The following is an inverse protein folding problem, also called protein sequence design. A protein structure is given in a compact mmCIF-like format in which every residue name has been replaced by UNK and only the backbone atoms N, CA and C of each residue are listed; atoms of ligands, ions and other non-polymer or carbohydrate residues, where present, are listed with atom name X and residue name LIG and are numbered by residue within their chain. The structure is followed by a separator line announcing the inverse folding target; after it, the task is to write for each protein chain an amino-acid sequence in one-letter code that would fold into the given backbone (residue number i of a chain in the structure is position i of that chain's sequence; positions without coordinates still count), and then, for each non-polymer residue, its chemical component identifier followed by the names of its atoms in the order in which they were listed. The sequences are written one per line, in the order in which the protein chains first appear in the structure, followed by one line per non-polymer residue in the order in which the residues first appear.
data_IF_317629093725
#
_entry.id   IF_317629093725
#
_cell.length_a   1.000
_cell.length_b   1.000
_cell.length_c   1.000
_cell.angle_alpha   90.00
_cell.angle_beta   90.00
_cell.angle_gamma   90.00
#
_symmetry.space_group_name_H-M   'P 1'
#
loop_
_entity.id
_entity.type
_entity.pdbx_description
1 polymer ?
#
# COMPACT_ATOMS: atom_id res chain seq x y z
N UNK A 1 -2.06 2.03 -35.45
CA UNK A 1 -1.55 3.19 -35.93
C UNK A 1 -0.66 3.66 -34.80
N UNK A 2 -0.11 4.01 -35.08
CA UNK A 2 1.10 4.62 -34.18
C UNK A 2 0.52 6.36 -33.63
N UNK A 3 0.66 5.66 -31.84
CA UNK A 3 -0.03 6.77 -31.29
C UNK A 3 1.49 7.42 -30.68
N UNK A 4 2.01 8.24 -31.30
CA UNK A 4 3.46 8.94 -31.15
C UNK A 4 3.41 9.28 -29.94
N UNK A 5 4.55 9.55 -28.40
CA UNK A 5 4.93 10.10 -27.80
C UNK A 5 4.35 11.58 -27.76
N UNK A 6 4.13 12.32 -28.60
CA UNK A 6 3.21 13.56 -29.37
C UNK A 6 1.95 13.73 -28.52
N UNK A 7 1.42 12.73 -28.61
CA UNK A 7 0.02 12.76 -27.60
C UNK A 7 -0.37 13.41 -26.28
N UNK A 8 0.86 12.97 -25.54
CA UNK A 8 0.56 12.92 -24.11
C UNK A 8 1.29 14.51 -24.14
N UNK A 9 1.97 15.35 -25.08
CA UNK A 9 2.33 16.31 -24.57
C UNK A 9 1.31 17.63 -25.17
N UNK A 10 0.37 17.50 -25.42
CA UNK A 10 -0.45 18.55 -25.94
C UNK A 10 -1.59 18.99 -25.36
N UNK A 11 -1.70 18.54 -23.98
CA UNK A 11 -2.78 19.33 -22.88
C UNK A 11 -2.01 20.09 -22.11
N UNK A 12 -0.83 21.16 -22.28
CA UNK A 12 -0.16 21.58 -21.47
C UNK A 12 -0.95 23.53 -21.78
N UNK A 13 -2.04 23.89 -21.09
CA UNK A 13 -2.52 25.67 -21.33
C UNK A 13 -4.30 25.20 -21.47
N UNK A 14 -4.84 25.62 -20.27
CA UNK A 14 -6.21 26.28 -20.06
C UNK A 14 -6.71 25.95 -18.80
N UNK A 15 -6.90 26.83 -18.07
CA UNK A 15 -7.65 27.72 -17.51
C UNK A 15 -8.24 27.27 -16.61
N UNK A 16 -7.94 27.90 -15.07
CA UNK A 16 -9.15 27.84 -13.70
C UNK A 16 -10.40 27.96 -14.17
N UNK A 17 -11.03 27.41 -13.88
CA UNK A 17 -12.67 27.41 -14.29
C UNK A 17 -13.91 26.61 -13.49
N UNK A 18 -13.70 27.12 -12.23
CA UNK A 18 -15.03 26.54 -11.22
C UNK A 18 -16.59 26.56 -11.75
N UNK A 19 -16.11 25.02 -11.92
CA UNK A 19 -17.69 24.62 -12.32
C UNK A 19 -18.63 23.95 -11.14
N UNK A 20 -19.61 24.29 -10.76
CA UNK A 20 -20.19 24.05 -9.68
C UNK A 20 -21.21 22.98 -10.54
N UNK A 21 -21.36 21.95 -9.76
CA UNK A 21 -21.91 20.69 -9.85
C UNK A 21 -23.41 20.42 -9.32
N UNK A 22 -24.47 20.70 -10.05
CA UNK A 22 -26.02 20.24 -10.07
C UNK A 22 -26.22 18.71 -9.96
N UNK A 23 -26.68 18.98 -8.62
CA UNK A 23 -27.12 17.33 -8.37
C UNK A 23 -28.26 17.02 -8.90
N UNK A 24 -28.11 15.91 -9.95
CA UNK A 24 -29.06 15.37 -10.29
C UNK A 24 -30.01 14.02 -9.62
N UNK A 25 -30.67 14.21 -8.79
CA UNK A 25 -31.18 12.93 -7.81
C UNK A 25 -31.51 11.62 -9.15
N UNK A 26 -30.95 10.45 -8.81
CA UNK A 26 -31.67 9.62 -9.10
C UNK A 26 -31.36 8.74 -8.37
N UNK A 27 -32.52 7.71 -7.35
CA UNK A 27 -32.76 6.80 -6.61
C UNK A 27 -32.24 5.79 -7.30
N UNK A 28 -31.02 5.46 -6.19
CA UNK A 28 -31.37 3.71 -6.08
C UNK A 28 -30.77 3.22 -4.52
N UNK A 29 -31.89 1.94 -4.37
CA UNK A 29 -32.22 1.61 -3.36
C UNK A 29 -30.76 1.33 -2.56
N UNK A 30 -30.62 1.56 -1.17
CA UNK A 30 -29.55 1.24 -0.20
C UNK A 30 -29.56 -0.27 -0.03
N UNK A 31 -28.26 -1.13 -0.90
CA UNK A 31 -27.89 -1.73 0.47
C UNK A 31 -26.92 -2.08 1.22
N UNK A 32 -27.72 -1.84 2.36
CA UNK A 32 -27.34 -2.08 3.66
C UNK A 32 -26.13 -3.04 3.45
N UNK A 33 -24.82 -1.75 4.11
CA UNK A 33 -23.99 -2.52 4.66
C UNK A 33 -24.01 -3.28 5.82
N UNK A 34 -23.33 -4.66 5.46
CA UNK A 34 -24.14 -5.63 6.76
C UNK A 34 -22.89 -5.21 8.12
N UNK A 35 -23.62 -5.23 9.30
CA UNK A 35 -22.96 -4.45 10.37
C UNK A 35 -21.44 -5.27 10.54
N UNK A 36 -20.61 -4.63 10.14
CA UNK A 36 -19.02 -4.77 10.65
C UNK A 36 -19.47 -4.20 12.09
N UNK A 37 -19.46 -4.82 12.75
CA UNK A 37 -19.19 -5.06 14.63
C UNK A 37 -17.10 -3.94 14.62
N UNK A 38 -17.97 -2.67 14.75
CA UNK A 38 -16.53 -2.32 15.00
C UNK A 38 -15.73 -2.89 16.09
N UNK A 39 -14.72 -3.52 16.28
CA UNK A 39 -13.94 -3.75 16.97
C UNK A 39 -13.12 -2.43 17.45
N UNK A 40 -13.10 -2.45 18.77
CA UNK A 40 -12.62 -1.48 19.39
C UNK A 40 -11.34 -1.21 19.09
N UNK A 41 -10.88 0.11 18.87
CA UNK A 41 -9.21 0.47 18.84
C UNK A 41 -7.92 -0.47 19.95
N UNK A 42 -7.08 -0.90 18.84
CA UNK A 42 -6.03 -1.76 19.49
C UNK A 42 -6.09 -0.89 20.78
N UNK A 43 -5.80 -1.62 22.07
CA UNK A 43 -5.56 -0.52 23.09
C UNK A 43 -4.14 -0.09 23.26
N UNK A 44 -3.82 1.17 23.75
CA UNK A 44 -2.49 1.47 23.56
C UNK A 44 -1.85 0.65 24.32
N UNK A 45 -0.34 0.13 23.63
CA UNK A 45 0.49 -0.90 24.27
C UNK A 45 1.08 -0.41 24.88
N UNK A 46 0.86 -0.96 26.22
CA UNK A 46 1.69 -0.47 26.95
C UNK A 46 3.02 -0.74 26.90
N UNK A 47 3.60 0.52 27.27
CA UNK A 47 5.05 0.83 26.91
C UNK A 47 5.30 1.57 25.56
N UNK A 48 4.94 2.46 25.25
CA UNK A 48 5.54 3.34 24.30
C UNK A 48 5.95 4.63 25.38
N UNK A 49 7.54 5.30 24.76
CA UNK A 49 7.38 6.77 25.23
C UNK A 49 7.71 7.75 24.47
N UNK A 50 7.46 8.73 24.98
CA UNK A 50 6.92 9.90 24.19
C UNK A 50 8.51 11.17 24.23
N UNK A 51 8.46 11.86 22.40
CA UNK A 51 9.47 12.82 23.15
C UNK A 51 8.58 14.14 23.27
N UNK A 52 9.75 15.24 23.17
CA UNK A 52 9.58 16.16 24.48
C UNK A 52 7.94 17.01 23.28
N UNK A 53 7.22 16.80 22.24
CA UNK A 53 6.67 16.90 21.71
C UNK A 53 5.06 16.31 22.34
N UNK A 54 5.26 15.23 22.76
CA UNK A 54 4.11 14.28 23.36
C UNK A 54 3.92 12.85 22.43
N UNK A 55 4.91 13.43 21.22
CA UNK A 55 4.50 12.08 20.28
C UNK A 55 5.52 10.76 21.07
N UNK A 56 4.87 9.59 20.08
CA UNK A 56 5.48 8.25 21.06
C UNK A 56 6.59 8.52 20.22
N UNK A 57 8.20 7.65 20.63
CA UNK A 57 9.45 7.54 19.99
C UNK A 57 9.85 6.21 20.35
N UNK A 58 8.90 5.23 20.88
CA UNK A 58 8.90 4.12 20.89
C UNK A 58 7.26 3.51 20.50
N UNK A 59 7.16 2.26 19.89
CA UNK A 59 6.01 1.82 19.56
C UNK A 59 5.90 -0.06 20.26
N UNK A 60 5.29 -0.33 20.58
CA UNK A 60 4.59 -2.08 20.93
C UNK A 60 3.48 -1.83 20.40
N UNK A 61 3.22 -3.16 19.72
CA UNK A 61 2.45 -3.96 19.51
C UNK A 61 1.80 -5.51 19.67
N UNK A 62 1.42 -6.02 20.00
CA UNK A 62 0.61 -7.26 20.11
C UNK A 62 1.74 -8.14 20.76
N UNK A 63 2.26 -7.24 22.40
CA UNK A 63 3.98 -7.57 23.04
C UNK A 63 4.92 -7.44 22.33
N UNK A 64 5.29 -6.88 20.98
CA UNK A 64 6.76 -6.98 20.36
C UNK A 64 6.78 -5.34 20.17
N UNK A 65 8.11 -4.86 20.63
CA UNK A 65 8.35 -3.61 20.33
C UNK A 65 8.98 -3.32 18.49
N UNK A 66 8.45 -2.03 18.21
CA UNK A 66 8.64 -2.13 16.88
C UNK A 66 9.82 -1.54 16.82
N UNK A 67 11.36 -2.01 15.83
CA UNK A 67 12.44 -1.75 15.84
C UNK A 67 12.77 0.32 15.05
N UNK A 68 13.27 0.37 15.71
CA UNK A 68 13.58 1.69 15.32
C UNK A 68 15.55 2.17 15.03
N UNK A 69 16.01 0.69 14.58
CA UNK A 69 17.20 0.90 14.30
C UNK A 69 18.08 0.36 13.60
N UNK A 70 18.86 0.86 12.26
CA UNK A 70 19.61 -0.14 11.06
C UNK A 70 20.12 -1.36 11.48
N UNK A 71 20.68 -0.98 12.72
CA UNK A 71 21.51 -2.28 13.24
C UNK A 71 20.65 -3.47 13.10
N UNK A 72 19.43 -3.72 13.11
CA UNK A 72 18.80 -5.18 13.53
C UNK A 72 18.42 -5.83 11.50
N UNK A 73 18.39 -4.55 10.29
CA UNK A 73 18.31 -5.55 9.46
C UNK A 73 19.58 -6.48 8.87
N UNK A 74 20.24 -6.42 8.55
CA UNK A 74 21.16 -7.71 8.00
C UNK A 74 20.47 -9.35 9.00
N UNK A 75 19.98 -8.59 10.63
CA UNK A 75 19.38 -9.86 11.13
C UNK A 75 18.12 -10.35 11.02
N UNK A 76 17.36 -9.41 10.60
CA UNK A 76 15.73 -9.88 9.82
C UNK A 76 15.70 -10.52 8.40
N UNK A 77 16.94 -9.93 8.02
CA UNK A 77 17.06 -10.53 6.45
C UNK A 77 17.70 -11.80 6.35
N UNK A 78 18.36 -12.14 7.18
CA UNK A 78 19.03 -13.68 6.84
C UNK A 78 18.02 -14.66 6.38
N UNK A 79 18.29 -15.69 5.54
CA UNK A 79 17.88 -17.22 5.35
C UNK A 79 17.80 -17.68 5.97
N UNK A 80 16.61 -18.07 6.28
CA UNK A 80 16.17 -19.26 7.39
C UNK A 80 16.06 -20.70 6.67
N UNK A 81 15.67 -21.81 7.84
CA UNK A 81 15.66 -23.03 7.66
C UNK A 81 14.86 -23.56 6.38
N UNK A 82 13.20 -22.88 7.01
CA UNK A 82 12.64 -23.50 6.23
C UNK A 82 11.83 -22.19 5.17
N UNK A 83 12.11 -22.27 4.11
CA UNK A 83 11.89 -21.21 3.19
C UNK A 83 10.70 -20.88 2.11
N UNK A 84 9.92 -20.16 2.01
CA UNK A 84 8.77 -20.46 1.42
C UNK A 84 9.07 -20.00 0.00
N UNK A 85 7.64 -19.87 -0.44
CA UNK A 85 8.14 -20.20 -2.20
C UNK A 85 7.15 -18.96 -3.06
N UNK A 86 7.67 -18.22 -4.05
CA UNK A 86 6.79 -17.36 -4.61
C UNK A 86 6.51 -17.83 -5.92
N UNK A 87 5.39 -17.62 -6.23
CA UNK A 87 4.22 -18.06 -7.47
C UNK A 87 4.16 -16.63 -7.66
N UNK A 88 4.05 -16.96 -9.54
CA UNK A 88 3.74 -15.70 -9.99
C UNK A 88 2.21 -15.88 -11.01
N UNK A 89 1.35 -14.77 -10.59
CA UNK A 89 -0.18 -14.87 -11.38
C UNK A 89 0.30 -13.93 -12.53
N UNK A 90 -0.46 -14.45 -13.89
CA UNK A 90 -0.33 -13.45 -15.04
C UNK A 90 -1.88 -13.58 -15.34
N UNK A 91 -2.59 -11.63 -15.50
CA UNK A 91 -3.58 -11.09 -15.37
C UNK A 91 -3.74 -10.37 -17.09
N UNK A 92 -4.46 -9.73 -17.48
CA UNK A 92 -4.85 -8.58 -18.11
C UNK A 92 -5.65 -7.58 -17.57
N UNK A 93 -5.53 -6.26 -17.99
CA UNK A 93 -5.98 -5.37 -16.93
C UNK A 93 -5.97 -3.95 -17.84
N UNK A 94 -6.75 -3.00 -17.48
CA UNK A 94 -6.51 -1.65 -18.33
C UNK A 94 -5.58 -1.02 -18.02
N UNK A 95 -4.85 -0.18 -18.86
CA UNK A 95 -4.03 0.69 -18.21
C UNK A 95 -4.90 2.52 -18.44
N UNK A 96 -5.19 2.72 -16.89
CA UNK A 96 -6.07 3.76 -16.80
C UNK A 96 -5.62 5.01 -16.56
N UNK A 97 -4.45 5.18 -16.28
CA UNK A 97 -3.49 5.92 -16.74
C UNK A 97 -4.11 6.71 -18.41
N UNK A 98 -3.41 5.65 -18.89
CA UNK A 98 -3.92 5.76 -20.78
C UNK A 98 -4.93 6.39 -21.47
N UNK A 99 -5.78 5.43 -20.69
CA UNK A 99 -7.14 5.37 -20.94
C UNK A 99 -7.91 6.79 -20.73
N UNK A 100 -7.14 7.22 -19.71
CA UNK A 100 -7.46 8.87 -19.26
C UNK A 100 -6.79 9.64 -19.75
N UNK A 101 -5.80 9.89 -20.05
CA UNK A 101 -5.26 10.67 -21.39
C UNK A 101 -6.09 10.71 -22.94
N UNK A 102 -6.20 9.33 -23.02
CA UNK A 102 -7.10 9.30 -24.23
C UNK A 102 -8.64 8.85 -24.23
N UNK A 103 -9.77 9.48 -23.75
CA UNK A 103 -10.49 9.32 -23.66
C UNK A 103 -11.65 9.05 -25.05
N UNK A 104 -11.98 7.24 -24.41
CA UNK A 104 -12.81 6.64 -25.64
C UNK A 104 -11.85 5.72 -26.10
N UNK A 105 -10.28 5.26 -26.00
CA UNK A 105 -9.65 4.07 -26.09
C UNK A 105 -9.39 3.33 -25.33
N UNK A 106 -9.32 1.87 -25.11
CA UNK A 106 -8.78 1.06 -24.66
C UNK A 106 -7.97 0.68 -24.78
N UNK A 107 -6.73 0.47 -23.79
CA UNK A 107 -5.81 -0.11 -23.66
C UNK A 107 -5.55 -1.15 -23.07
N UNK A 108 -5.81 -2.36 -23.27
CA UNK A 108 -5.34 -3.74 -22.17
C UNK A 108 -3.74 -4.10 -22.31
N UNK A 109 -3.07 -4.21 -20.98
CA UNK A 109 -1.88 -4.77 -21.30
C UNK A 109 -1.35 -6.26 -20.29
N UNK A 110 -0.74 -6.79 -20.45
CA UNK A 110 -0.45 -7.29 -19.23
C UNK A 110 0.75 -7.58 -18.28
N UNK A 111 -0.06 -7.74 -16.93
CA UNK A 111 0.92 -7.60 -16.45
C UNK A 111 1.23 -8.88 -15.08
N UNK A 112 1.84 -8.89 -14.08
CA UNK A 112 2.33 -10.10 -13.54
C UNK A 112 2.07 -9.76 -11.94
N UNK A 113 1.73 -10.58 -11.15
CA UNK A 113 1.83 -10.19 -9.91
C UNK A 113 2.64 -11.44 -8.88
N UNK A 114 3.96 -10.77 -8.34
CA UNK A 114 4.50 -12.75 -7.44
C UNK A 114 3.92 -12.32 -5.88
N UNK A 115 3.86 -13.80 -5.57
CA UNK A 115 3.22 -13.56 -4.36
C UNK A 115 3.72 -14.64 -3.88
N UNK A 116 4.32 -14.02 -2.04
CA UNK A 116 4.95 -15.10 -1.48
C UNK A 116 3.75 -16.17 -0.73
N UNK A 117 4.27 -17.19 -0.47
CA UNK A 117 3.83 -18.13 0.42
C UNK A 117 4.92 -18.51 1.26
N UNK A 118 4.33 -18.46 2.44
CA UNK A 118 5.16 -18.99 3.53
C UNK A 118 5.31 -20.44 3.42
N UNK A 119 6.31 -21.34 4.15
CA UNK A 119 6.53 -22.66 3.74
C UNK A 119 5.80 -23.66 4.01
N UNK A 120 5.15 -23.37 5.22
CA UNK A 120 4.38 -24.47 5.73
C UNK A 120 2.61 -24.04 5.21
N UNK A 121 2.71 -23.34 4.12
CA UNK A 121 1.54 -23.41 3.19
C UNK A 121 0.90 -24.38 2.84
N UNK A 122 -0.60 -24.17 3.46
CA UNK A 122 -1.82 -25.93 3.18
C UNK A 122 -2.77 -24.60 2.75
N UNK A 123 -3.01 -25.51 1.56
CA UNK A 123 -4.48 -24.59 1.00
C UNK A 123 -5.93 -24.59 1.70
N UNK A 124 -5.83 -25.88 2.78
CA UNK A 124 -7.20 -26.12 3.78
C UNK A 124 -7.01 -25.16 4.43
N UNK A 125 -5.76 -24.18 4.87
CA UNK A 125 -5.85 -23.04 6.03
C UNK A 125 -6.70 -21.64 5.07
N UNK A 126 -6.48 -21.24 5.94
CA UNK A 126 -7.18 -19.42 5.73
C UNK A 126 -5.92 -18.41 6.07
N UNK A 127 -5.54 -17.55 5.10
CA UNK A 127 -4.51 -16.54 5.20
C UNK A 127 -4.96 -15.12 5.05
N UNK A 128 -4.90 -14.36 5.82
CA UNK A 128 -4.39 -13.06 5.60
C UNK A 128 -3.49 -12.49 4.51
N UNK A 129 -3.73 -11.51 3.43
CA UNK A 129 -3.37 -10.98 2.54
C UNK A 129 -2.32 -9.43 2.79
N UNK A 130 -1.22 -9.39 2.84
CA UNK A 130 -0.53 -8.13 2.61
C UNK A 130 -0.12 -8.18 1.03
N UNK A 131 -1.00 -6.82 0.61
CA UNK A 131 -0.62 -6.43 -0.84
C UNK A 131 1.01 -5.41 -1.07
N UNK A 132 1.89 -5.44 -1.59
CA UNK A 132 2.81 -4.74 -0.55
C UNK A 132 3.66 -4.35 -2.37
N UNK A 133 3.51 -2.80 -2.57
CA UNK A 133 3.71 -1.98 -3.35
C UNK A 133 5.23 -1.59 -3.25
N UNK A 134 5.37 -1.18 -4.67
CA UNK A 134 7.17 -0.73 -4.89
C UNK A 134 7.16 0.42 -4.78
N UNK A 135 8.10 0.82 -5.04
CA UNK A 135 8.30 2.71 -5.50
C UNK A 135 8.73 2.67 -6.83
N UNK A 136 9.92 3.73 -6.99
CA UNK A 136 9.58 4.35 -8.44
C UNK A 136 10.97 3.14 -8.82
N UNK A 137 11.11 2.66 -10.24
CA UNK A 137 12.01 1.81 -10.79
C UNK A 137 11.63 0.92 -11.91
N UNK A 138 12.54 0.48 -12.18
CA UNK A 138 11.47 -0.82 -13.35
C UNK A 138 11.21 -2.01 -13.04
N UNK A 139 11.69 -2.21 -11.89
CA UNK A 139 11.70 -3.98 -10.98
C UNK A 139 10.25 -3.89 -10.78
N UNK A 140 9.25 -3.17 -10.76
CA UNK A 140 8.20 -3.06 -10.81
C UNK A 140 7.48 -4.06 -9.62
N UNK A 141 6.83 -5.28 -10.04
CA UNK A 141 6.25 -6.27 -9.32
C UNK A 141 6.91 -7.52 -8.96
N UNK A 142 8.50 -7.20 -9.33
CA UNK A 142 9.85 -7.93 -9.08
C UNK A 142 10.70 -7.60 -7.87
N UNK A 143 10.18 -6.14 -7.06
CA UNK A 143 11.40 -5.37 -6.72
C UNK A 143 11.57 -5.97 -5.23
N UNK A 144 10.29 -6.21 -4.84
CA UNK A 144 10.07 -7.17 -3.16
C UNK A 144 10.49 -8.57 -3.37
N UNK A 145 10.24 -9.62 -4.51
CA UNK A 145 10.60 -10.88 -3.90
C UNK A 145 11.03 -11.75 -5.27
N UNK A 146 12.03 -10.91 -6.42
CA UNK A 146 12.39 -11.56 -7.32
C UNK A 146 13.64 -11.32 -7.05
N UNK A 147 15.08 -12.28 -7.68
CA UNK A 147 15.81 -12.06 -7.46
C UNK A 147 17.03 -11.46 -8.63
N UNK A 148 16.21 -10.34 -9.66
CA UNK A 148 16.51 -9.64 -10.72
C UNK A 148 17.65 -8.62 -10.19
N UNK A 149 18.34 -7.90 -11.11
CA UNK A 149 18.51 -6.78 -11.20
C UNK A 149 17.93 -5.70 -9.87
N UNK A 150 18.61 -5.05 -9.09
CA UNK A 150 17.80 -3.74 -8.18
C UNK A 150 16.89 -4.46 -7.60
N UNK A 151 16.55 -5.90 -7.46
CA UNK A 151 15.33 -6.51 -6.79
C UNK A 151 15.86 -7.20 -5.53
N UNK A 152 14.96 -6.78 -4.35
CA UNK A 152 15.26 -7.38 -3.19
C UNK A 152 15.14 -9.11 -2.42
N UNK A 153 14.63 -9.86 -3.40
CA UNK A 153 14.36 -10.97 -3.28
C UNK A 153 14.57 -12.14 -1.91
N UNK A 154 15.85 -11.99 -2.35
CA UNK A 154 16.72 -13.09 -1.05
C UNK A 154 16.33 -12.42 0.13
N UNK A 155 16.83 -11.15 0.30
CA UNK A 155 16.66 -10.27 1.56
C UNK A 155 15.09 -10.12 2.22
N UNK A 156 13.50 -10.26 1.39
CA UNK A 156 12.58 -9.70 1.46
C UNK A 156 12.38 -10.89 2.26
N UNK A 157 12.41 -12.41 1.18
CA UNK A 157 12.03 -13.44 1.59
C UNK A 157 13.11 -14.45 3.10
N UNK A 158 13.64 -14.39 3.39
CA UNK A 158 14.62 -14.35 4.65
C UNK A 158 13.85 -13.85 5.26
N UNK A 159 13.78 -12.44 5.56
CA UNK A 159 12.82 -11.76 6.64
C UNK A 159 11.28 -12.31 6.82
N UNK A 160 11.03 -12.58 5.54
CA UNK A 160 9.31 -13.08 5.69
C UNK A 160 9.39 -14.76 6.31
N UNK A 161 10.66 -15.45 5.25
CA UNK A 161 10.62 -16.81 6.28
C UNK A 161 10.66 -16.76 7.59
N UNK A 162 11.91 -15.72 8.47
CA UNK A 162 12.18 -15.36 9.72
C UNK A 162 11.13 -15.03 10.52
N UNK A 163 10.02 -14.20 10.51
CA UNK A 163 8.85 -13.96 11.40
C UNK A 163 8.04 -14.86 11.29
N UNK A 164 8.10 -16.04 10.42
CA UNK A 164 6.82 -17.52 10.42
C UNK A 164 7.93 -18.42 11.07
N UNK A 165 8.99 -18.64 11.01
CA UNK A 165 9.72 -19.66 11.88
C UNK A 165 9.89 -18.88 13.47
N UNK A 166 10.31 -17.76 13.86
CA UNK A 166 10.19 -17.15 14.99
C UNK A 166 8.35 -16.90 15.58
N UNK A 167 7.71 -17.43 14.69
CA UNK A 167 5.94 -16.94 15.29
C UNK A 167 5.63 -15.66 15.22
N UNK A 168 6.49 -15.14 14.85
CA UNK A 168 6.05 -13.54 14.86
C UNK A 168 4.49 -13.05 13.94
N UNK A 169 4.47 -13.85 12.90
CA UNK A 169 3.45 -13.38 11.95
C UNK A 169 3.16 -15.32 11.51
N UNK A 170 1.93 -15.40 11.13
CA UNK A 170 1.35 -17.12 11.50
C UNK A 170 0.27 -16.66 9.95
N UNK A 171 -0.23 -17.49 9.19
CA UNK A 171 -1.24 -17.74 7.96
C UNK A 171 -0.98 -16.51 7.36
N UNK A 172 0.10 -15.69 6.79
CA UNK A 172 0.04 -14.60 5.78
C UNK A 172 0.56 -14.80 4.67
N UNK A 173 0.16 -14.51 3.53
CA UNK A 173 0.51 -14.42 2.13
C UNK A 173 1.01 -13.23 1.89
N UNK A 174 2.22 -12.98 0.78
CA UNK A 174 2.35 -11.44 0.30
C UNK A 174 2.66 -11.15 -1.18
N UNK A 175 1.68 -10.39 -1.51
CA UNK A 175 1.00 -9.94 -3.18
C UNK A 175 1.77 -9.11 -3.48
N UNK A 176 2.79 -8.77 -4.30
CA UNK A 176 3.63 -7.56 -4.85
C UNK A 176 2.97 -7.45 -6.32
N UNK A 177 1.96 -6.40 -6.54
CA UNK A 177 1.64 -6.06 -7.71
C UNK A 177 2.52 -4.61 -8.12
N UNK A 178 2.47 -4.24 -9.38
CA UNK A 178 2.99 -3.01 -9.71
C UNK A 178 1.74 -1.95 -10.42
N UNK A 179 1.63 -0.73 -9.64
CA UNK A 179 0.94 0.22 -9.99
C UNK A 179 1.06 0.42 -11.47
N UNK A 180 2.35 0.14 -12.15
CA UNK A 180 2.87 0.22 -13.59
C UNK A 180 1.78 -0.18 -14.82
N UNK A 181 1.50 0.08 -15.44
CA UNK A 181 0.54 -0.54 -16.84
C UNK A 181 0.97 0.09 -18.12
N UNK A 182 1.92 0.08 -18.33
CA UNK A 182 2.71 1.29 -20.32
C UNK A 182 2.12 -0.04 -20.97
N UNK A 183 1.27 0.72 -22.08
CA UNK A 183 1.16 -0.18 -23.17
C UNK A 183 2.34 -0.69 -24.01
N UNK A 184 2.35 -1.98 -24.47
CA UNK A 184 3.17 -2.62 -25.16
C UNK A 184 4.36 -1.67 -26.79
N UNK A 185 5.65 -1.49 -25.96
CA UNK A 185 6.30 -0.29 -26.94
C UNK A 185 6.69 0.85 -26.20
N UNK A 186 5.27 1.18 -24.93
CA UNK A 186 5.19 2.76 -24.52
C UNK A 186 6.15 3.02 -23.33
N UNK A 187 6.49 1.60 -22.68
CA UNK A 187 7.47 1.94 -21.59
C UNK A 187 8.84 2.44 -21.81
N UNK A 188 8.94 3.60 -20.73
CA UNK A 188 9.75 4.23 -20.50
C UNK A 188 11.40 4.02 -20.71
N UNK A 189 12.57 4.36 -21.10
CA UNK A 189 13.87 3.68 -21.26
C UNK A 189 14.41 4.02 -19.68
N UNK A 190 13.99 4.94 -19.07
CA UNK A 190 14.61 5.75 -17.76
C UNK A 190 13.27 5.78 -16.87
N UNK A 191 12.73 4.62 -16.02
CA UNK A 191 11.69 5.24 -15.04
C UNK A 191 11.44 6.81 -14.33
N UNK A 192 13.13 6.50 -13.46
CA UNK A 192 13.34 8.04 -12.74
C UNK A 192 13.33 9.37 -13.91
N UNK A 193 14.43 9.37 -14.84
CA UNK A 193 13.75 10.28 -15.62
C UNK A 193 12.74 11.00 -16.09
N UNK A 194 11.28 9.85 -16.39
CA UNK A 194 9.89 10.10 -16.41
C UNK A 194 9.46 10.55 -16.13
N UNK A 195 9.31 9.87 -14.24
CA UNK A 195 9.09 11.01 -13.43
C UNK A 195 9.45 11.77 -13.13
N UNK A 196 10.32 12.79 -13.34
CA UNK A 196 11.09 13.92 -13.13
C UNK A 196 10.26 14.65 -13.76
N UNK A 197 10.39 14.50 -15.01
CA UNK A 197 9.75 15.23 -16.42
C UNK A 197 8.41 15.29 -16.82
N UNK A 198 7.56 14.40 -16.61
CA UNK A 198 6.24 13.86 -16.98
C UNK A 198 5.53 14.50 -15.55
N UNK A 199 4.51 15.38 -15.85
CA UNK A 199 3.40 15.93 -14.82
C UNK A 199 2.39 14.88 -14.55
N UNK A 200 2.07 14.06 -15.30
CA UNK A 200 1.31 12.93 -15.05
C UNK A 200 1.51 11.29 -14.46
N UNK A 201 2.97 11.57 -13.84
CA UNK A 201 3.67 10.37 -13.83
C UNK A 201 2.99 10.11 -12.26
N UNK A 202 2.40 10.96 -11.56
CA UNK A 202 2.09 10.82 -10.40
C UNK A 202 0.52 9.89 -10.40
N UNK A 203 0.11 10.09 -11.68
CA UNK A 203 -1.47 9.48 -11.83
C UNK A 203 -1.19 7.59 -11.99
N UNK A 204 -0.23 7.37 -11.76
CA UNK A 204 0.03 5.76 -11.82
C UNK A 204 -0.26 5.21 -10.57
N UNK A 205 0.47 5.86 -9.31
CA UNK A 205 -0.32 5.68 -7.74
C UNK A 205 -1.68 5.98 -7.54
N UNK A 206 -2.09 6.77 -8.18
CA UNK A 206 -3.21 7.70 -7.76
C UNK A 206 -4.40 6.88 -8.48
N UNK A 207 -4.09 6.10 -9.73
CA UNK A 207 -5.35 5.99 -10.13
C UNK A 207 -5.07 4.10 -10.22
N UNK A 208 -4.49 3.53 -9.43
CA UNK A 208 -4.09 2.20 -9.14
C UNK A 208 -5.19 1.32 -8.41
N UNK A 209 -6.53 2.62 -7.95
CA UNK A 209 -7.29 1.88 -6.95
C UNK A 209 -8.41 1.36 -7.90
N UNK A 210 -8.57 1.79 -9.04
CA UNK A 210 -8.95 0.82 -10.16
C UNK A 210 -8.75 -0.23 -10.85
N UNK A 211 -7.35 -0.68 -11.01
CA UNK A 211 -6.49 -2.29 -10.70
C UNK A 211 -6.92 -2.88 -9.48
N UNK A 212 -6.42 -2.43 -8.45
CA UNK A 212 -6.60 -3.04 -7.17
C UNK A 212 -8.24 -3.72 -7.26
N UNK A 213 -9.46 -3.07 -7.17
CA UNK A 213 -10.48 -3.25 -7.46
C UNK A 213 -10.94 -4.64 -8.29
N UNK A 214 -10.82 -4.32 -9.92
CA UNK A 214 -11.15 -5.01 -10.83
C UNK A 214 -10.21 -6.28 -11.15
N UNK A 215 -9.40 -6.08 -10.88
CA UNK A 215 -8.29 -6.71 -11.34
C UNK A 215 -6.98 -7.73 -10.13
N UNK A 216 -6.87 -6.90 -9.56
CA UNK A 216 -5.55 -7.26 -8.37
C UNK A 216 -6.10 -8.20 -7.07
N UNK A 217 -6.79 -7.71 -6.88
CA UNK A 217 -7.65 -8.27 -5.41
C UNK A 217 -8.27 -9.49 -5.48
N UNK A 218 -9.76 -9.59 -6.86
CA UNK A 218 -10.08 -10.46 -7.32
C UNK A 218 -9.36 -11.66 -7.49
N UNK A 219 -8.09 -11.70 -8.27
CA UNK A 219 -7.42 -12.39 -9.07
C UNK A 219 -6.50 -13.40 -7.80
N UNK A 220 -6.36 -12.50 -6.61
CA UNK A 220 -5.17 -12.67 -5.83
C UNK A 220 -5.87 -13.84 -4.75
N UNK A 221 -7.24 -13.12 -4.42
CA UNK A 221 -8.59 -13.75 -3.31
C UNK A 221 -9.22 -14.26 -4.06
N UNK A 222 -9.24 -15.21 -5.64
CA UNK A 222 -10.06 -16.33 -5.76
C UNK A 222 -8.82 -17.26 -6.36
N UNK A 223 -7.81 -17.03 -6.06
CA UNK A 223 -6.45 -18.23 -6.71
C UNK A 223 -6.59 -18.82 -4.80
N UNK A 224 -5.71 -18.01 -3.91
CA UNK A 224 -5.44 -18.44 -2.91
C UNK A 224 -6.62 -18.61 -1.97
N UNK A 225 -6.61 -19.29 -1.36
CA UNK A 225 -7.58 -19.49 0.14
C UNK A 225 -7.52 -18.45 1.42
N UNK A 226 -8.06 -17.23 1.13
CA UNK A 226 -8.29 -16.03 1.95
C UNK A 226 -9.06 -15.77 2.76
N UNK A 227 -9.26 -15.12 3.72
CA UNK A 227 -10.66 -14.82 4.34
C UNK A 227 -12.10 -14.67 3.27
N UNK A 228 -11.48 -14.03 2.26
CA UNK A 228 -12.65 -14.19 1.32
C UNK A 228 -13.27 -15.12 0.57
N UNK A 229 -12.84 -16.40 0.61
CA UNK A 229 -13.37 -17.77 1.22
C UNK A 229 -13.65 -17.79 -0.80
N UNK A 230 -13.22 -17.47 -1.66
CA UNK A 230 -13.24 -17.32 -3.53
C UNK A 230 -14.59 -16.78 -3.65
N UNK A 231 -15.31 -16.13 -2.81
CA UNK A 231 -16.14 -14.97 -3.12
C UNK A 231 -15.40 -13.60 -3.06
N UNK A 232 -15.25 -13.32 -4.53
CA UNK A 232 -14.91 -11.98 -4.96
C UNK A 232 -15.99 -10.90 -5.39
N UNK A 233 -17.20 -11.45 -4.40
CA UNK A 233 -18.07 -10.42 -4.48
C UNK A 233 -17.94 -9.03 -3.84
N UNK A 234 -18.18 -8.09 -4.10
CA UNK A 234 -17.88 -6.56 -3.49
C UNK A 234 -18.47 -6.61 -1.53
N UNK A 235 -19.31 -7.80 -1.18
CA UNK A 235 -19.89 -7.47 0.14
C UNK A 235 -19.08 -8.51 0.63
N UNK A 236 -18.56 -9.96 0.21
CA UNK A 236 -17.77 -10.57 0.72
C UNK A 236 -16.88 -10.05 0.85
N UNK A 237 -16.13 -9.32 -0.11
CA UNK A 237 -14.43 -8.70 -0.20
C UNK A 237 -14.28 -7.52 0.96
N UNK A 238 -15.57 -7.12 1.07
CA UNK A 238 -15.87 -5.91 2.94
C UNK A 238 -16.03 -6.34 3.58
N UNK A 239 -16.71 -7.42 3.91
CA UNK A 239 -17.13 -8.29 5.33
C UNK A 239 -15.65 -9.37 5.48
N UNK A 240 -14.41 -9.05 4.61
CA UNK A 240 -13.09 -9.23 4.96
C UNK A 240 -12.03 -8.83 4.97
N UNK A 241 -12.30 -7.66 5.05
CA UNK A 241 -11.60 -6.13 4.69
C UNK A 241 -10.34 -6.02 6.09
N UNK A 242 -10.28 -6.56 7.40
CA UNK A 242 -10.32 -6.67 8.64
C UNK A 242 -8.57 -7.70 8.47
N UNK A 243 -8.90 -8.42 7.06
CA UNK A 243 -8.08 -9.68 6.96
C UNK A 243 -6.85 -9.09 5.64
N UNK A 244 -6.83 -8.26 5.35
CA UNK A 244 -6.18 -7.48 4.36
C UNK A 244 -5.34 -6.14 4.38
N UNK A 245 -3.97 -6.07 4.21
CA UNK A 245 -3.36 -5.49 4.59
C UNK A 245 -2.91 -4.44 2.82
N UNK A 246 -2.76 -2.94 3.15
CA UNK A 246 -1.65 -2.23 1.95
C UNK A 246 -0.83 -1.77 2.50
N UNK A 247 0.67 -1.55 2.12
CA UNK A 247 1.41 -0.85 2.20
C UNK A 247 3.12 -0.63 1.36
N UNK A 248 3.13 0.24 1.07
CA UNK A 248 4.68 0.69 0.01
C UNK A 248 5.44 1.17 0.52
N UNK A 249 6.21 1.28 -0.24
CA UNK A 249 7.29 2.22 -0.22
C UNK A 249 7.31 3.67 -0.85
N UNK A 250 7.89 4.63 -1.01
CA UNK A 250 8.18 5.95 -1.53
C UNK A 250 6.60 6.08 -2.45
N UNK A 251 6.88 6.26 -4.04
CA UNK A 251 5.23 5.83 -4.50
C UNK A 251 4.49 5.17 -4.45
N UNK A 252 4.74 3.97 -3.81
CA UNK A 252 4.12 2.17 -3.22
C UNK A 252 3.34 3.26 -1.68
N UNK A 253 3.72 4.30 -1.27
CA UNK A 253 3.50 4.47 0.02
C UNK A 253 2.31 5.80 -0.20
N UNK A 254 3.19 7.11 -1.32
CA UNK A 254 1.65 7.12 -2.38
C UNK A 254 0.36 6.52 -2.87
N UNK A 255 0.80 5.73 -3.06
CA UNK A 255 -0.03 4.41 -3.59
C UNK A 255 -1.22 4.14 -2.30
N UNK A 256 -0.46 3.74 -1.19
CA UNK A 256 -1.48 3.07 0.20
C UNK A 256 -2.20 4.68 0.40
N UNK A 257 -1.74 5.85 0.31
CA UNK A 257 -2.57 6.29 0.66
C UNK A 257 -3.83 7.19 -0.58
N UNK A 258 -3.34 7.43 -1.65
CA UNK A 258 -4.31 8.00 -2.46
C UNK A 258 -5.35 7.00 -3.32
N UNK A 259 -4.63 4.98 -3.20
CA UNK A 259 -5.55 3.95 -4.08
C UNK A 259 -6.16 3.64 -2.90
N UNK A 260 -5.45 2.85 -1.79
CA UNK A 260 -6.13 1.98 -0.89
C UNK A 260 -6.93 2.79 0.39
N UNK A 261 -6.26 3.58 0.93
CA UNK A 261 -6.70 4.46 2.10
C UNK A 261 -8.23 5.36 1.05
N UNK A 262 -7.98 6.16 -0.26
CA UNK A 262 -8.85 7.09 -0.45
C UNK A 262 -10.19 6.42 -1.27
N UNK A 263 -10.14 5.50 -2.24
CA UNK A 263 -10.72 4.84 -2.85
C UNK A 263 -10.77 3.38 -2.54
N UNK A 264 -10.41 2.25 -1.62
CA UNK A 264 -10.20 1.51 -1.25
C UNK A 264 -9.97 1.34 0.33
N UNK A 265 -10.92 1.52 1.28
CA UNK A 265 -10.76 1.84 2.66
C UNK A 265 -12.06 0.87 2.43
N UNK A 266 -12.94 0.45 2.14
CA UNK A 266 -13.94 -0.84 2.37
C UNK A 266 -13.20 -2.20 1.98
N UNK A 267 -12.05 -2.34 1.52
CA UNK A 267 -11.35 -3.08 1.38
C UNK A 267 -10.16 -3.61 2.43
N UNK A 268 -9.51 -2.50 2.64
CA UNK A 268 -8.65 -2.58 3.60
C UNK A 268 -8.42 -2.02 5.01
N UNK A 269 -8.33 -2.84 5.82
CA UNK A 269 -8.24 -3.04 7.24
C UNK A 269 -6.88 -1.78 7.63
N UNK A 270 -5.73 -2.40 7.23
CA UNK A 270 -4.40 -2.03 8.04
C UNK A 270 -3.67 -1.61 6.39
N UNK A 271 -2.68 -0.05 6.98
CA UNK A 271 -2.19 0.50 5.98
C UNK A 271 -1.21 0.37 6.59
N UNK A 272 0.57 0.47 5.48
CA UNK A 272 1.82 0.75 5.37
C UNK A 272 2.08 2.44 4.69
N UNK A 273 2.88 2.96 5.42
CA UNK A 273 3.72 4.03 4.27
C UNK A 273 4.70 4.11 5.04
N UNK A 274 5.54 4.02 3.61
CA UNK A 274 7.25 3.84 3.96
C UNK A 274 7.71 4.98 3.29
N UNK A 275 8.68 6.02 3.43
CA UNK A 275 9.65 6.97 2.79
C UNK A 275 8.38 8.23 1.89
N UNK A 276 7.69 9.22 2.76
CA UNK A 276 6.70 9.62 2.14
C UNK A 276 5.52 9.10 2.15
N UNK A 277 4.91 10.79 2.41
CA UNK A 277 3.05 10.77 1.43
C UNK A 277 3.15 11.79 0.72
N UNK A 278 2.68 11.39 -0.92
CA UNK A 278 2.61 12.74 -1.68
C UNK A 278 0.90 12.02 -2.04
N UNK A 279 0.47 12.90 -1.11
CA UNK A 279 -1.48 12.85 -1.21
C UNK A 279 -1.93 14.68 -0.54
N UNK A 280 -3.13 15.10 -1.73
CA UNK A 280 -3.41 16.17 -0.67
C UNK A 280 -4.56 15.70 0.34
N UNK A 281 -3.72 16.65 1.61
CA UNK A 281 -4.53 16.41 2.75
C UNK A 281 -5.85 16.81 2.82
N UNK A 282 -6.27 18.10 2.06
CA UNK A 282 -7.83 18.46 2.48
C UNK A 282 -8.56 17.44 1.94
N UNK A 283 -8.11 16.63 0.65
CA UNK A 283 -9.13 15.88 -0.37
C UNK A 283 -9.28 14.32 0.66
N UNK A 284 -8.07 13.84 1.42
CA UNK A 284 -7.72 12.40 1.68
C UNK A 284 -8.72 12.82 2.71
N UNK A 285 -8.75 14.04 3.55
CA UNK A 285 -9.68 14.18 4.50
C UNK A 285 -10.78 14.39 4.40
N UNK A 286 -11.47 14.80 3.57
CA UNK A 286 -12.71 15.03 3.32
C UNK A 286 -12.95 13.87 2.54
N UNK A 287 -12.99 12.63 2.01
CA UNK A 287 -13.08 11.55 2.06
C UNK A 287 -13.18 10.94 2.57
N UNK A 288 -11.91 10.71 3.93
CA UNK A 288 -12.31 9.55 5.43
C UNK A 288 -13.44 10.17 5.97
N UNK A 289 -13.50 11.36 6.04
CA UNK A 289 -14.52 11.99 6.89
C UNK A 289 -15.58 11.68 6.63
N UNK A 290 -16.00 11.71 4.98
CA UNK A 290 -17.53 11.77 3.83
C UNK A 290 -17.81 10.37 3.89
N UNK A 291 -17.04 9.77 2.70
CA UNK A 291 -17.35 8.55 2.30
C UNK A 291 -16.74 7.27 3.30
N UNK A 292 -16.17 7.66 3.76
CA UNK A 292 -15.44 6.53 4.46
C UNK A 292 -15.74 6.96 6.23
N UNK A 293 -16.45 7.62 6.44
CA UNK A 293 -16.54 8.28 8.12
C UNK A 293 -17.01 6.87 8.86
N UNK A 294 -17.83 5.82 8.89
CA UNK A 294 -17.93 4.61 9.79
C UNK A 294 -16.99 3.41 9.51
N UNK A 295 -15.76 3.62 8.58
CA UNK A 295 -15.01 2.57 8.78
C UNK A 295 -13.91 3.64 8.75
N UNK A 296 -13.67 2.57 10.37
CA UNK A 296 -12.40 2.80 10.90
C UNK A 296 -10.96 2.34 9.98
N UNK A 297 -9.50 2.92 10.54
CA UNK A 297 -9.03 2.32 9.83
C UNK A 297 -8.07 1.47 11.15
N UNK A 298 -7.74 0.10 11.34
CA UNK A 298 -7.29 -0.41 12.40
C UNK A 298 -5.54 -0.13 12.63
N UNK A 299 -4.96 -0.11 11.34
CA UNK A 299 -3.49 0.71 12.15
C UNK A 299 -3.33 1.10 10.65
N UNK A 300 -2.71 2.00 11.13
CA UNK A 300 -1.38 3.05 10.23
C UNK A 300 -0.26 3.01 10.27
N UNK A 301 0.58 2.13 10.25
CA UNK A 301 2.09 2.06 10.46
C UNK A 301 2.78 3.45 9.16
N UNK A 302 3.66 4.02 9.70
CA UNK A 302 4.39 5.12 9.22
C UNK A 302 5.64 4.86 9.16
N UNK A 303 6.45 5.16 8.48
CA UNK A 303 7.78 5.09 8.71
C UNK A 303 9.14 5.84 7.83
N UNK A 304 10.12 5.95 8.37
CA UNK A 304 10.91 6.90 7.48
C UNK A 304 12.18 6.95 7.60
N UNK A 305 13.12 7.50 7.05
CA UNK A 305 14.68 7.55 7.62
C UNK A 305 14.86 8.65 7.99
N UNK A 306 15.56 9.25 9.02
CA UNK A 306 15.80 10.17 9.23
C UNK A 306 16.82 11.36 8.68
N UNK A 307 17.49 10.75 7.30
CA UNK A 307 18.03 11.38 6.62
C UNK A 307 17.85 11.04 5.20
N UNK A 308 16.63 10.85 4.70
CA UNK A 308 15.74 10.31 3.63
C UNK A 308 14.97 11.66 3.25
N UNK A 309 14.96 12.30 1.81
CA UNK A 309 14.63 13.27 1.24
C UNK A 309 13.54 13.05 1.63
N UNK A 310 12.16 12.04 1.73
CA UNK A 310 10.71 12.44 1.69
C UNK A 310 10.44 12.40 3.14
N UNK A 311 11.21 12.68 3.98
CA UNK A 311 11.07 13.19 5.39
C UNK A 311 10.35 14.16 5.53
N UNK A 312 10.61 15.23 5.00
CA UNK A 312 9.75 16.82 5.62
C UNK A 312 8.56 16.53 5.00
N UNK A 313 8.33 15.85 4.12
CA UNK A 313 6.75 16.10 3.02
C UNK A 313 6.12 14.90 3.93
N UNK A 314 6.71 13.51 4.49
CA UNK A 314 5.83 12.72 5.64
C UNK A 314 5.50 12.79 6.92
N UNK A 315 6.51 14.28 7.52
CA UNK A 315 6.08 14.53 8.65
C UNK A 315 5.30 15.48 8.76
N UNK A 316 5.67 16.43 7.39
CA UNK A 316 4.16 17.22 7.50
C UNK A 316 2.87 16.94 7.28
N UNK A 317 2.70 15.45 6.46
CA UNK A 317 1.43 14.99 5.82
C UNK A 317 0.83 14.20 7.98
N UNK A 318 2.21 13.53 8.45
CA UNK A 318 1.80 13.12 10.17
C UNK A 318 1.15 14.40 10.77
N UNK A 319 1.91 15.85 10.29
CA UNK A 319 1.34 16.46 11.94
C UNK A 319 -0.17 16.85 11.22
N UNK A 320 -0.31 17.09 10.00
CA UNK A 320 -1.90 17.58 9.42
C UNK A 320 -3.28 16.36 10.14
N UNK A 321 -2.59 15.00 10.30
CA UNK A 321 -3.13 13.78 10.15
C UNK A 321 -3.46 14.05 12.12
N UNK A 322 -2.37 14.11 12.78
CA UNK A 322 -2.85 14.05 14.16
C UNK A 322 -3.37 15.58 14.33
N UNK A 323 -3.13 16.49 13.87
CA UNK A 323 -3.55 17.55 14.73
C UNK A 323 -4.99 17.99 14.21
N UNK A 324 -5.12 17.29 13.01
CA UNK A 324 -6.46 17.60 12.66
C UNK A 324 -7.88 16.48 12.33
N UNK A 325 -7.42 15.45 12.24
CA UNK A 325 -7.77 14.06 12.77
C UNK A 325 -7.89 13.18 14.12
N UNK A 326 -7.44 13.47 14.79
CA UNK A 326 -7.07 13.14 16.44
C UNK A 326 -8.26 12.01 16.67
N UNK A 327 -9.68 12.46 16.21
CA UNK A 327 -10.48 11.29 17.10
C UNK A 327 -10.55 10.18 16.03
N UNK A 328 -9.71 10.21 14.77
CA UNK A 328 -9.95 9.32 13.68
C UNK A 328 -8.29 8.47 14.13
N UNK A 329 -7.58 8.86 14.31
CA UNK A 329 -5.80 8.50 13.81
C UNK A 329 -5.26 9.16 15.91
N UNK A 330 -4.77 8.18 16.31
CA UNK A 330 -4.29 8.25 17.76
C UNK A 330 -3.26 7.80 17.91
N UNK A 331 -2.19 8.68 18.21
CA UNK A 331 -0.65 8.41 18.30
C UNK A 331 -0.52 7.25 19.44
N UNK A 332 0.16 6.17 18.96
CA UNK A 332 0.07 5.00 19.84
C UNK A 332 -1.21 3.65 20.01
N UNK A 333 -1.92 4.16 19.46
CA UNK A 333 -3.18 3.49 19.81
C UNK A 333 -3.39 2.88 18.06
N UNK A 334 -4.09 3.54 16.99
CA UNK A 334 -4.17 2.95 15.43
C UNK A 334 -3.13 3.26 14.26
N UNK A 335 -2.45 4.70 15.26
CA UNK A 335 -1.02 5.10 13.95
C UNK A 335 -0.06 5.49 15.02
N UNK A 336 1.02 4.87 14.50
CA UNK A 336 2.60 5.12 14.81
C UNK A 336 3.40 5.90 13.28
N UNK A 337 4.51 6.19 14.29
CA UNK A 337 5.82 7.18 13.27
C UNK A 337 6.90 6.43 13.48
N UNK A 338 7.63 5.57 13.17
CA UNK A 338 8.85 5.42 13.49
C UNK A 338 9.84 6.09 12.41
N UNK A 339 10.94 6.27 13.19
CA UNK A 339 11.84 7.56 12.53
C UNK A 339 13.25 6.12 12.72
N UNK A 340 13.91 6.00 11.62
CA UNK A 340 15.30 4.97 11.70
C UNK A 340 16.47 6.20 11.63
N UNK A 341 16.98 6.59 13.07
CA UNK A 341 18.37 7.42 12.79
C UNK A 341 19.48 6.98 11.88
N UNK A 342 19.65 7.81 11.11
CA UNK A 342 20.29 7.52 10.34
C UNK A 342 20.45 6.95 8.48
N UNK A 343 18.62 6.52 8.52
CA UNK A 343 18.35 5.91 7.27
C UNK A 343 18.29 6.98 6.14
N UNK A 344 18.41 6.74 5.03
CA UNK A 344 17.83 7.02 3.90
C UNK A 344 16.77 6.28 2.99
N UNK A 345 16.56 7.06 2.02
CA UNK A 345 15.74 6.47 0.64
C UNK A 345 16.19 4.85 0.17
N UNK A 346 15.89 4.20 0.92
CA UNK A 346 16.93 2.63 1.07
C UNK A 346 16.04 1.78 1.31
N UNK A 347 16.72 0.65 0.80
CA UNK A 347 16.01 -1.17 1.15
C UNK A 347 15.86 -1.34 2.64
N UNK A 348 17.40 -1.08 3.36
CA UNK A 348 17.26 -0.86 4.23
C UNK A 348 16.66 -0.03 5.36
N UNK A 349 15.91 0.77 5.60
CA UNK A 349 15.11 1.16 6.04
C UNK A 349 13.13 0.61 5.60
N UNK A 350 12.64 0.21 4.58
CA UNK A 350 12.30 -0.32 4.01
C UNK A 350 11.48 -1.55 4.45
N UNK A 351 12.88 -2.48 4.57
CA UNK A 351 13.19 -3.95 5.11
C UNK A 351 12.45 -3.85 6.48
N UNK A 352 12.87 -2.75 7.52
CA UNK A 352 12.62 -2.60 8.46
C UNK A 352 10.79 -1.89 9.02
N UNK A 353 10.33 -1.16 8.01
CA UNK A 353 9.25 -0.56 7.53
C UNK A 353 8.48 -2.36 7.73
N UNK A 354 9.01 -2.75 6.38
CA UNK A 354 7.65 -4.02 5.88
C UNK A 354 7.51 -5.20 7.60
N UNK A 355 9.30 -5.72 8.24
CA UNK A 355 8.97 -5.99 9.40
C UNK A 355 8.17 -5.60 10.43
N UNK A 356 7.78 -4.47 10.74
CA UNK A 356 7.38 -3.84 11.48
C UNK A 356 5.64 -3.88 11.25
N UNK A 357 5.51 -3.35 10.11
CA UNK A 357 4.27 -3.27 9.52
C UNK A 357 3.62 -5.05 9.54
N UNK A 358 4.21 -5.61 9.39
CA UNK A 358 4.23 -7.36 9.31
C UNK A 358 3.16 -7.68 11.35
N UNK A 359 4.43 -7.32 12.26
CA UNK A 359 3.91 -6.85 13.45
C UNK A 359 2.87 -6.08 14.02
N UNK A 360 2.59 -5.43 12.77
CA UNK A 360 1.44 -4.29 13.88
C UNK A 360 -0.31 -5.08 13.02
N UNK A 361 -0.06 -5.66 12.02
CA UNK A 361 -0.91 -6.21 11.27
C UNK A 361 -1.47 -7.42 11.62
N UNK A 362 -0.57 -8.43 11.56
CA UNK A 362 -1.14 -10.30 11.69
C UNK A 362 -0.47 -10.33 12.97
#
# INVERSE_FOLDING_TARGET
MNVTRRGLLGLAALGAGSLALSACDSGEKGTQAGNVTAQAPLAPGDGYSKDDSGRSTTYQTKGHELLAGLGSFETICQPRGAQGRVEQLTYQTHSYVWEEANPGQEFLVSKVINVWLPADYDASRTYDVLYLMHGTGHEGAGYWLTDEEDCHGTQTRGLLDGMVEDGLIKDVIVACPSYYSFPAGEEPADVLAYHQADPHADDWPRLFWKELRESVIPLVESTYPTHAAGDISDASLAASRDHRAFAGLSRGSMTSVNSAMMHCLDLFGWIGSYSGIWADFDEFRGILEGQYAELPVRYWYNGNGSKDFSLQNHEEFRDNVLGQMGDRFADGQNYCWVSFPGGTHDYDCWALDLYNSLLAFF
#
